data_IF_141861711726
#
_entry.id   IF_141861711726
#
_cell.length_a   1.000
_cell.length_b   1.000
_cell.length_c   1.000
_cell.angle_alpha   90.00
_cell.angle_beta   90.00
_cell.angle_gamma   90.00
#
_symmetry.space_group_name_H-M   'P 1'
#
loop_
_entity.id
_entity.type
_entity.pdbx_description
1 polymer ?
#
# COMPACT_ATOMS: atom_id res chain seq x y z
N UNK A 1 -3.36 -1.91 13.46
CA UNK A 1 -4.36 -1.85 12.20
C UNK A 1 -5.32 -1.68 12.23
N UNK A 2 -6.21 -0.63 12.41
CA UNK A 2 -7.30 -0.42 12.69
C UNK A 2 -8.33 1.20 11.75
N UNK A 3 -7.41 2.09 11.34
CA UNK A 3 -7.37 2.89 10.05
C UNK A 3 -7.54 2.35 8.40
N UNK A 4 -6.48 1.24 8.30
CA UNK A 4 -6.67 0.92 6.69
C UNK A 4 -7.91 -0.63 6.73
N UNK A 5 -8.17 -1.20 7.99
CA UNK A 5 -9.50 -1.83 8.14
C UNK A 5 -11.01 -1.12 8.12
N UNK A 6 -10.60 0.35 8.75
CA UNK A 6 -11.74 1.29 8.39
C UNK A 6 -11.98 1.96 6.89
N UNK A 7 -11.40 1.93 6.37
CA UNK A 7 -11.09 2.15 5.08
C UNK A 7 -11.57 1.24 3.82
N UNK A 8 -10.87 0.56 4.38
CA UNK A 8 -11.45 -1.34 3.45
C UNK A 8 -13.13 -1.31 3.89
N UNK A 9 -13.18 -1.17 5.19
CA UNK A 9 -14.67 -1.62 5.67
C UNK A 9 -15.71 -0.38 4.86
N UNK A 10 -15.69 0.76 4.49
CA UNK A 10 -16.19 1.79 4.15
C UNK A 10 -16.42 1.84 2.40
N UNK A 11 -15.10 1.34 1.99
CA UNK A 11 -15.17 0.71 0.97
C UNK A 11 -15.77 -0.37 -0.04
N UNK A 12 -15.84 -1.70 0.88
CA UNK A 12 -16.75 -2.59 0.70
C UNK A 12 -18.08 -2.71 0.81
N UNK A 13 -18.47 -1.68 2.08
CA UNK A 13 -19.90 -1.29 1.99
C UNK A 13 -20.30 -0.09 0.88
N UNK A 14 -19.69 0.41 0.14
CA UNK A 14 -20.20 1.73 -0.73
C UNK A 14 -20.14 0.81 -2.01
N UNK A 15 -19.43 0.20 -2.45
CA UNK A 15 -19.39 -0.68 -3.47
C UNK A 15 -20.04 -2.60 -3.57
N UNK A 16 -20.89 -2.55 -2.23
CA UNK A 16 -21.59 -3.75 -1.79
C UNK A 16 -20.65 -5.32 -2.65
N UNK A 17 -19.55 -4.46 -2.04
CA UNK A 17 -18.64 -6.13 -2.33
C UNK A 17 -18.53 -7.03 -1.36
N UNK A 18 -18.73 -8.36 -0.98
CA UNK A 18 -19.01 -9.59 -0.30
C UNK A 18 -17.70 -9.39 0.49
N UNK A 19 -18.52 -8.90 1.73
CA UNK A 19 -17.14 -9.25 2.75
C UNK A 19 -16.21 -10.23 3.33
N UNK A 20 -14.90 -9.43 2.51
CA UNK A 20 -14.13 -10.68 2.53
C UNK A 20 -13.81 -11.86 3.99
N UNK A 21 -13.63 -13.45 4.28
CA UNK A 21 -13.44 -13.58 4.88
C UNK A 21 -12.34 -13.62 6.08
N UNK A 22 -12.08 -13.66 6.93
CA UNK A 22 -10.86 -12.99 7.63
C UNK A 22 -9.49 -13.90 7.30
N UNK A 23 -9.83 -14.44 6.79
CA UNK A 23 -8.54 -14.99 6.01
C UNK A 23 -7.89 -14.23 4.62
N UNK A 24 -9.06 -13.97 4.48
CA UNK A 24 -8.90 -13.45 2.65
C UNK A 24 -8.51 -11.63 3.28
N UNK A 25 -9.01 -10.95 4.46
CA UNK A 25 -8.73 -10.33 4.60
C UNK A 25 -7.56 -9.63 5.00
N UNK A 26 -6.99 -10.88 6.04
CA UNK A 26 -6.01 -10.95 6.27
C UNK A 26 -4.46 -11.01 5.42
N UNK A 27 -4.88 -12.11 4.39
CA UNK A 27 -3.86 -11.89 2.80
C UNK A 27 -3.95 -10.71 1.54
N UNK A 28 -5.41 -10.29 1.93
CA UNK A 28 -5.63 -8.95 1.19
C UNK A 28 -4.54 -7.93 2.04
N UNK A 29 -4.70 -7.60 3.35
CA UNK A 29 -3.84 -6.55 4.25
C UNK A 29 -2.19 -6.36 4.14
N UNK A 30 -1.90 -8.28 3.60
CA UNK A 30 -0.59 -8.29 3.16
C UNK A 30 0.23 -7.87 2.45
N UNK A 31 -0.74 -8.39 1.04
CA UNK A 31 -0.55 -7.85 -0.07
C UNK A 31 -0.87 -6.06 -0.07
N UNK A 32 -1.86 -5.46 0.02
CA UNK A 32 -1.59 -4.20 -0.01
C UNK A 32 -0.17 -3.89 1.42
N UNK A 33 0.06 -3.78 1.73
CA UNK A 33 1.42 -3.28 2.81
C UNK A 33 2.44 -3.84 1.71
N UNK A 34 2.68 -5.17 1.00
CA UNK A 34 3.75 -5.10 -0.07
C UNK A 34 3.49 -3.91 -0.91
N UNK A 35 2.51 -4.13 -1.45
CA UNK A 35 2.42 -3.03 -2.81
C UNK A 35 3.04 -1.78 -2.61
N UNK A 36 1.99 -1.13 -0.84
CA UNK A 36 2.66 0.56 -0.64
C UNK A 36 4.39 0.32 -0.25
N UNK A 37 4.95 -0.75 0.30
CA UNK A 37 6.23 -0.88 0.77
C UNK A 37 7.14 -0.88 -1.02
N UNK A 38 6.57 -1.31 -1.73
CA UNK A 38 7.22 -1.35 -2.63
C UNK A 38 7.41 -0.31 -3.93
N UNK A 39 6.01 0.65 -4.09
CA UNK A 39 5.87 1.60 -4.37
C UNK A 39 6.47 2.85 -3.60
N UNK A 40 6.59 2.82 -2.00
CA UNK A 40 8.21 3.18 -1.70
C UNK A 40 9.07 3.56 -1.63
N UNK A 41 9.59 2.51 -1.91
CA UNK A 41 11.21 1.82 -2.06
C UNK A 41 11.45 2.20 -3.41
N UNK A 42 10.41 2.00 -4.64
CA UNK A 42 10.73 2.29 -6.13
C UNK A 42 10.70 4.06 -6.02
N UNK A 43 9.94 5.07 -5.23
CA UNK A 43 10.39 6.34 -5.12
C UNK A 43 11.20 6.65 -4.12
N UNK A 44 11.73 5.95 -2.99
CA UNK A 44 13.02 6.53 -3.02
C UNK A 44 14.37 6.19 -3.27
N UNK A 45 14.40 4.90 -4.33
CA UNK A 45 15.55 4.86 -5.31
C UNK A 45 15.48 6.21 -5.86
N UNK A 46 14.23 6.20 -6.83
CA UNK A 46 14.64 7.33 -8.29
C UNK A 46 14.76 8.66 -7.60
N UNK A 47 14.65 9.24 -6.15
CA UNK A 47 14.89 10.41 -5.67
C UNK A 47 16.38 10.27 -5.00
N UNK A 48 16.94 9.42 -4.38
CA UNK A 48 17.89 8.99 -3.84
C UNK A 48 18.97 9.25 -4.89
N UNK A 49 18.89 8.62 -6.53
CA UNK A 49 19.65 8.62 -7.55
C UNK A 49 19.82 10.11 -8.03
N UNK A 50 18.32 10.50 -8.25
CA UNK A 50 18.44 11.79 -8.74
C UNK A 50 19.60 12.87 -8.28
N UNK A 51 19.61 12.70 -7.15
CA UNK A 51 19.86 13.66 -5.61
C UNK A 51 21.46 13.47 -5.88
N UNK A 52 21.90 12.57 -6.00
CA UNK A 52 23.12 11.83 -6.26
C UNK A 52 23.86 12.21 -7.60
N UNK A 53 22.98 12.01 -8.64
CA UNK A 53 23.15 12.57 -9.97
C UNK A 53 23.35 13.77 -9.82
N UNK A 54 22.45 15.16 -9.27
CA UNK A 54 22.49 16.48 -8.94
C UNK A 54 24.02 16.46 -8.25
N UNK A 55 24.49 15.86 -7.37
CA UNK A 55 25.35 16.19 -6.57
C UNK A 55 26.91 15.78 -7.08
N UNK A 56 26.64 14.95 -7.96
CA UNK A 56 28.09 14.56 -8.36
C UNK A 56 28.43 15.43 -9.69
N UNK A 57 27.03 16.30 -9.96
CA UNK A 57 27.57 17.27 -11.28
C UNK A 57 28.42 18.60 -10.49
#
# INVERSE_FOLDING_TARGET
MKPLLFLANAFINTFGITQPSEAAAKRASQFIAFLIGMVLLIFLAVIGFGLYMIARR
#
